data_IF_546716582849
#
_entry.id   IF_546716582849
#
_cell.length_a   1.000
_cell.length_b   1.000
_cell.length_c   1.000
_cell.angle_alpha   90.00
_cell.angle_beta   90.00
_cell.angle_gamma   90.00
#
_symmetry.space_group_name_H-M   'P 1'
#
loop_
_entity.id
_entity.type
_entity.pdbx_description
1 polymer ?
#
# COMPACT_ATOMS: atom_id res chain seq x y z
N UNK A 1 8.96 7.49 28.69
CA UNK A 1 9.48 6.06 27.50
C UNK A 1 8.38 5.93 26.62
N UNK A 2 9.23 6.69 25.77
CA UNK A 2 8.20 7.01 24.46
C UNK A 2 8.06 5.85 23.34
N UNK A 3 9.27 4.99 23.54
CA UNK A 3 9.24 3.76 22.60
C UNK A 3 8.75 2.58 23.27
N UNK A 4 7.56 2.75 22.72
CA UNK A 4 6.36 1.16 22.79
C UNK A 4 6.42 0.72 21.23
N UNK A 5 6.86 -0.71 21.97
CA UNK A 5 6.35 -1.82 20.49
C UNK A 5 4.82 -1.33 19.64
N UNK A 6 4.14 -1.18 20.34
CA UNK A 6 2.93 -0.41 19.75
C UNK A 6 3.15 0.33 18.80
N UNK A 7 3.44 1.18 19.00
CA UNK A 7 3.69 2.48 17.86
C UNK A 7 4.72 1.68 16.81
N UNK A 8 5.85 1.04 16.76
CA UNK A 8 6.33 0.37 15.51
C UNK A 8 5.27 -0.93 15.19
N UNK A 9 4.23 -1.75 15.52
CA UNK A 9 3.55 -2.34 15.09
C UNK A 9 2.40 -1.90 14.38
N UNK A 10 2.05 -0.37 14.36
CA UNK A 10 1.25 0.35 14.02
C UNK A 10 1.43 0.64 12.19
N UNK A 11 2.45 1.27 12.68
CA UNK A 11 3.88 1.49 11.43
C UNK A 11 3.92 0.44 10.31
N UNK A 12 4.00 -0.80 10.91
CA UNK A 12 4.60 -2.18 10.39
C UNK A 12 2.90 -1.97 9.23
N UNK A 13 2.06 -2.31 10.21
CA UNK A 13 0.47 -2.78 9.45
C UNK A 13 0.22 -1.94 9.10
N UNK A 14 0.20 -0.34 8.70
CA UNK A 14 -0.10 0.24 7.72
C UNK A 14 1.03 0.32 6.40
N UNK A 15 2.03 -0.26 6.33
CA UNK A 15 3.12 -0.30 5.57
C UNK A 15 2.40 -1.44 4.70
N UNK A 16 2.09 -2.58 5.47
CA UNK A 16 2.20 -4.06 5.09
C UNK A 16 0.93 -4.26 4.18
N UNK A 17 -0.36 -3.68 5.18
CA UNK A 17 -1.49 -3.57 4.57
C UNK A 17 -2.08 -2.42 3.38
N UNK A 18 -1.32 -1.71 3.18
CA UNK A 18 -1.08 -0.80 2.20
C UNK A 18 -0.55 -1.07 0.73
N UNK A 19 0.59 -1.77 0.79
CA UNK A 19 1.53 -2.39 0.24
C UNK A 19 2.70 -1.31 -0.40
N UNK A 20 3.78 -2.02 -0.77
CA UNK A 20 5.36 -1.36 -0.65
C UNK A 20 5.46 -0.42 -1.90
N UNK A 21 4.34 -1.15 -2.80
CA UNK A 21 4.56 -0.06 -3.72
C UNK A 21 4.26 0.92 -4.71
N UNK A 22 2.93 1.65 -3.88
CA UNK A 22 2.26 2.86 -4.02
C UNK A 22 1.80 4.10 -3.13
N UNK A 23 2.24 4.64 -3.33
CA UNK A 23 1.70 5.89 -2.18
C UNK A 23 0.21 5.92 -2.04
N UNK A 24 -0.99 5.26 -2.90
CA UNK A 24 -1.66 5.46 -2.14
C UNK A 24 -2.25 4.11 -1.79
N UNK A 25 -1.66 3.37 -1.73
CA UNK A 25 -1.67 2.15 -1.28
C UNK A 25 -1.36 2.36 0.33
N UNK A 26 -0.61 3.01 1.06
CA UNK A 26 -0.18 3.60 2.10
C UNK A 26 -1.68 4.28 2.87
N UNK A 27 -2.14 5.09 1.82
CA UNK A 27 -3.23 5.72 2.63
C UNK A 27 -4.23 4.96 3.15
N UNK A 28 -4.77 4.03 2.04
CA UNK A 28 -5.71 2.74 2.22
C UNK A 28 -4.82 2.00 3.52
N UNK A 29 -3.66 1.62 3.69
CA UNK A 29 -3.85 1.26 5.10
C UNK A 29 -3.89 1.95 6.07
N UNK A 30 -3.25 3.23 5.67
CA UNK A 30 -3.62 4.05 6.98
C UNK A 30 -5.39 4.46 7.12
N UNK A 31 -6.23 4.20 6.24
CA UNK A 31 -7.23 4.43 6.81
C UNK A 31 -8.19 3.23 7.11
N UNK A 32 -7.59 2.15 6.71
CA UNK A 32 -8.09 0.90 7.26
C UNK A 32 -7.74 0.59 8.78
N UNK A 33 -6.10 0.93 9.10
CA UNK A 33 -5.91 1.00 10.43
C UNK A 33 -6.62 2.11 11.22
N UNK A 34 -7.22 2.84 10.85
CA UNK A 34 -7.52 3.80 11.77
C UNK A 34 -9.46 3.50 11.82
N UNK A 35 -10.00 2.81 11.11
CA UNK A 35 -11.11 2.05 11.18
C UNK A 35 -10.68 1.18 12.40
N UNK A 36 -10.05 -0.23 12.51
CA UNK A 36 -9.86 -0.64 12.91
C UNK A 36 -9.74 -0.40 14.28
N UNK A 37 -8.58 0.86 14.61
CA UNK A 37 -8.02 1.27 15.86
C UNK A 37 -8.96 2.10 16.66
N UNK A 38 -10.47 3.04 15.27
CA UNK A 38 -11.54 3.27 16.29
C UNK A 38 -12.44 2.36 16.88
N UNK A 39 -12.35 1.14 16.28
CA UNK A 39 -13.69 -0.08 17.01
C UNK A 39 -12.72 -0.52 18.00
N UNK A 40 -11.00 -0.94 17.69
CA UNK A 40 -10.79 -1.91 18.57
C UNK A 40 -9.53 -1.55 19.44
N UNK A 41 -9.14 -0.24 19.10
CA UNK A 41 -8.27 0.41 20.08
C UNK A 41 -8.66 0.59 21.63
N UNK A 42 -9.52 0.23 22.28
CA UNK A 42 -9.80 0.46 23.28
C UNK A 42 -9.30 -1.28 24.01
N UNK A 43 -8.84 -2.43 23.54
CA UNK A 43 -8.62 -3.75 23.75
C UNK A 43 -6.99 -4.04 24.60
N UNK A 44 -6.52 -3.01 24.32
CA UNK A 44 -5.09 -3.24 25.17
C UNK A 44 -3.94 -3.83 24.12
N UNK A 45 -3.79 -5.01 24.59
CA UNK A 45 -2.66 -5.72 24.35
C UNK A 45 -2.74 -6.79 22.91
N UNK A 46 -4.58 -7.20 23.30
CA UNK A 46 -5.04 -7.95 22.61
C UNK A 46 -5.41 -7.38 21.03
N UNK A 47 -5.85 -5.67 20.86
CA UNK A 47 -5.64 -5.20 19.75
C UNK A 47 -4.47 -5.56 18.49
N UNK A 48 -3.09 -5.85 19.28
CA UNK A 48 -1.86 -5.65 18.72
C UNK A 48 -1.68 -7.34 17.99
N UNK A 49 -2.18 -8.00 18.59
CA UNK A 49 -2.76 -9.76 17.88
C UNK A 49 -3.50 -9.24 16.91
N UNK A 50 -4.63 -8.74 17.14
CA UNK A 50 -5.49 -8.35 15.99
C UNK A 50 -4.98 -7.50 14.96
N UNK A 51 -5.05 -6.85 14.91
CA UNK A 51 -4.01 -5.94 14.20
C UNK A 51 -2.93 -7.09 13.44
N UNK A 52 -1.75 -7.50 13.99
CA UNK A 52 -1.10 -8.22 13.01
C UNK A 52 -1.36 -9.39 12.14
N UNK A 53 -2.69 -10.00 12.98
CA UNK A 53 -3.42 -10.97 12.68
C UNK A 53 -4.17 -10.97 11.25
N UNK A 54 -5.10 -9.63 11.51
CA UNK A 54 -5.33 -8.38 10.19
C UNK A 54 -4.63 -8.34 9.18
N UNK A 55 -3.40 -7.98 9.42
CA UNK A 55 -2.28 -7.65 8.09
C UNK A 55 -1.90 -8.80 7.52
N UNK A 56 -1.66 -10.22 8.15
CA UNK A 56 -1.30 -11.09 7.89
C UNK A 56 -2.35 -11.79 6.57
N UNK A 57 -3.90 -11.67 6.94
CA UNK A 57 -4.61 -11.94 6.11
C UNK A 57 -4.84 -11.15 5.20
N UNK A 58 -4.63 -9.85 5.14
CA UNK A 58 -4.33 -8.94 4.12
C UNK A 58 -3.16 -8.88 3.11
N UNK A 59 -2.42 -9.56 3.48
CA UNK A 59 -0.74 -9.75 2.63
C UNK A 59 -1.10 -11.00 1.90
N UNK A 60 -1.86 -11.98 2.72
CA UNK A 60 -2.31 -13.46 2.08
C UNK A 60 -2.77 -13.51 0.69
N UNK A 61 -3.97 -12.97 1.19
CA UNK A 61 -4.84 -12.81 0.44
C UNK A 61 -4.90 -11.43 -0.65
N UNK A 62 -4.30 -10.67 -0.56
CA UNK A 62 -3.98 -9.60 -1.61
C UNK A 62 -2.65 -9.43 -1.46
N UNK A 63 -2.07 -9.96 -2.27
CA UNK A 63 -0.39 -10.26 -2.43
C UNK A 63 -0.04 -8.94 -3.50
N UNK A 64 -0.65 -8.18 -3.42
CA UNK A 64 -0.35 -7.43 -4.29
C UNK A 64 -0.80 -5.85 -3.75
N UNK A 65 -1.52 -5.71 -2.63
CA UNK A 65 -2.14 -4.98 -1.49
C UNK A 65 -3.33 -4.38 -2.08
N UNK A 66 -4.18 -4.08 -1.06
CA UNK A 66 -5.70 -3.82 -1.10
C UNK A 66 -5.84 -2.78 -2.51
N UNK A 67 -4.65 -1.99 -2.66
CA UNK A 67 -5.20 -1.21 -4.34
C UNK A 67 -4.87 -1.87 -5.68
N UNK A 68 -3.64 -3.00 -5.36
CA UNK A 68 -3.51 -3.66 -6.39
C UNK A 68 -4.56 -3.90 -6.59
N UNK A 69 -5.15 -4.66 -6.16
CA UNK A 69 -6.78 -5.35 -6.68
C UNK A 69 -7.78 -4.71 -6.76
N UNK A 70 -8.09 -3.68 -6.42
CA UNK A 70 -9.00 -2.15 -6.01
C UNK A 70 -8.84 -1.65 -7.89
N UNK A 71 -7.55 -1.38 -8.11
CA UNK A 71 -6.99 -1.00 -9.58
C UNK A 71 -7.51 -2.14 -10.69
N UNK A 72 -7.31 -3.08 -9.99
CA UNK A 72 -7.41 -4.58 -11.18
C UNK A 72 -9.05 -4.26 -11.55
N UNK A 73 -9.67 -3.89 -10.73
CA UNK A 73 -11.50 -4.12 -10.44
C UNK A 73 -11.87 -2.63 -10.84
N UNK A 74 -11.47 -1.68 -10.95
CA UNK A 74 -12.02 -0.14 -11.06
C UNK A 74 -11.46 0.54 -11.78
N UNK A 75 -10.40 0.07 -12.65
CA UNK A 75 -9.37 0.65 -13.72
C UNK A 75 -9.06 1.88 -13.12
N UNK A 76 -8.82 2.40 -11.93
CA UNK A 76 -8.71 3.43 -11.20
C UNK A 76 -7.42 3.49 -11.13
N UNK A 77 -6.94 4.24 -11.98
CA UNK A 77 -4.88 4.76 -11.86
C UNK A 77 -5.41 6.09 -11.40
N UNK A 78 -5.19 6.77 -10.15
CA UNK A 78 -4.88 8.00 -9.83
C UNK A 78 -3.71 8.78 -9.89
N UNK A 79 -2.35 7.62 -9.47
CA UNK A 79 -1.46 8.14 -9.93
C UNK A 79 -0.58 7.27 -11.10
N UNK A 80 -0.03 7.67 -12.33
CA UNK A 80 0.59 6.75 -13.13
C UNK A 80 2.32 6.57 -12.74
N UNK A 81 2.35 5.90 -11.29
CA UNK A 81 3.81 6.24 -11.18
C UNK A 81 5.00 5.26 -12.01
N UNK A 82 4.18 4.21 -13.34
CA UNK A 82 4.78 3.63 -13.92
C UNK A 82 5.52 4.56 -15.03
N UNK A 83 6.77 4.60 -15.07
CA UNK A 83 7.35 5.07 -16.47
C UNK A 83 7.63 4.08 -17.36
N UNK A 84 6.58 4.94 -17.69
CA UNK A 84 6.16 4.50 -19.58
C UNK A 84 7.52 4.98 -20.37
N UNK A 85 8.63 4.43 -20.82
CA UNK A 85 9.52 4.52 -21.17
C UNK A 85 9.08 4.83 -23.02
N UNK A 86 8.56 5.59 -23.45
CA UNK A 86 8.76 6.00 -24.55
C UNK A 86 9.91 5.83 -25.60
N UNK A 87 10.66 4.85 -25.95
CA UNK A 87 11.27 4.78 -26.70
C UNK A 87 11.27 5.67 -28.03
N UNK A 88 12.24 6.83 -28.15
CA UNK A 88 12.26 7.31 -29.24
C UNK A 88 12.62 6.65 -30.23
N UNK A 89 11.73 6.70 -31.33
CA UNK A 89 11.34 5.83 -32.29
C UNK A 89 13.30 5.92 -34.03
N UNK A 90 13.85 5.23 -33.83
CA UNK A 90 14.78 5.24 -34.54
C UNK A 90 14.81 6.34 -35.48
N UNK A 91 15.23 7.58 -35.28
CA UNK A 91 15.41 8.60 -36.10
C UNK A 91 16.15 8.28 -37.74
N UNK A 92 15.34 8.37 -38.99
CA UNK A 92 15.82 7.85 -39.84
C UNK A 92 16.70 9.28 -40.17
N UNK A 93 17.60 9.43 -40.16
CA UNK A 93 18.46 10.52 -40.71
C UNK A 93 18.59 10.25 -41.86
N UNK A 94 17.62 11.55 -42.22
CA UNK A 94 17.81 11.90 -44.01
C UNK A 94 19.06 12.36 -43.92
N UNK A 95 19.92 11.90 -44.69
CA UNK A 95 21.01 12.75 -45.41
C UNK A 95 20.82 13.27 -46.55
N UNK A 96 20.69 14.43 -46.44
CA UNK A 96 20.40 15.14 -47.54
C UNK A 96 21.60 15.70 -48.61
N UNK A 97 21.84 14.97 -49.72
CA UNK A 97 22.58 15.25 -50.29
C UNK A 97 23.38 16.59 -50.96
#
# INVERSE_FOLDING_TARGET
>A
TYFSVQWTAYMIFMVLVGGISKFEGAILGAILFFVIETFFGSAGVWYLIGLGATALIFSLYLPRGLWGEVERRFDFQLLPVGYRLKLPGPNKIKWEE
#
